data_IF_591143386139
#
_entry.id   IF_591143386139
#
_cell.length_a   1.000
_cell.length_b   1.000
_cell.length_c   1.000
_cell.angle_alpha   90.00
_cell.angle_beta   90.00
_cell.angle_gamma   90.00
#
_symmetry.space_group_name_H-M   'P 1'
#
loop_
_entity.id
_entity.type
_entity.pdbx_description
1 polymer ?
#
# COMPACT_ATOMS: atom_id res chain seq x y z
N UNK A 1 54.30 -20.05 69.45
CA UNK A 1 54.93 -18.85 68.51
C UNK A 1 54.75 -19.59 67.45
N UNK A 2 54.44 -19.63 66.68
CA UNK A 2 53.30 -18.34 65.76
C UNK A 2 51.95 -18.53 65.16
N UNK A 3 50.97 -17.63 65.29
CA UNK A 3 49.69 -17.97 64.98
C UNK A 3 49.14 -16.74 63.48
N UNK A 4 49.19 -17.80 62.43
CA UNK A 4 48.36 -16.93 60.98
C UNK A 4 47.57 -16.43 61.15
N UNK A 5 47.35 -14.76 61.07
CA UNK A 5 46.72 -14.32 60.99
C UNK A 5 45.87 -14.38 59.23
N UNK A 6 44.73 -14.71 59.28
CA UNK A 6 44.23 -14.92 57.86
C UNK A 6 43.00 -13.75 57.84
N UNK A 7 43.63 -12.90 57.07
CA UNK A 7 42.33 -11.38 56.24
C UNK A 7 41.51 -12.14 55.61
N UNK A 8 40.22 -11.25 55.56
CA UNK A 8 38.94 -11.80 54.34
C UNK A 8 39.09 -10.97 53.41
N UNK A 9 39.09 -11.56 51.87
CA UNK A 9 38.98 -10.66 50.78
C UNK A 9 38.07 -10.05 50.72
N UNK A 10 38.31 -8.61 50.37
CA UNK A 10 37.27 -7.38 50.18
C UNK A 10 35.79 -7.85 49.42
N UNK A 11 34.64 -7.16 49.94
CA UNK A 11 33.51 -7.62 48.93
C UNK A 11 33.50 -6.97 47.78
N UNK A 12 33.39 -7.98 46.63
CA UNK A 12 33.12 -7.93 45.57
C UNK A 12 31.93 -6.53 45.76
N UNK A 13 31.70 -5.00 45.39
CA UNK A 13 30.53 -4.07 44.84
C UNK A 13 29.94 -5.08 43.81
N UNK A 14 28.93 -5.60 43.97
CA UNK A 14 27.85 -5.95 42.56
C UNK A 14 27.59 -4.93 42.87
N UNK A 15 27.68 -4.10 41.43
CA UNK A 15 27.01 -2.90 40.44
C UNK A 15 25.82 -3.80 40.38
N UNK A 16 24.52 -3.22 41.40
CA UNK A 16 23.25 -3.80 41.17
C UNK A 16 22.59 -2.65 39.90
N UNK A 17 22.57 -4.06 39.14
CA UNK A 17 22.39 -3.37 37.65
C UNK A 17 20.59 -2.39 37.81
N UNK A 18 20.50 -1.36 37.28
CA UNK A 18 19.94 -0.52 37.67
C UNK A 18 18.32 -1.22 36.72
N UNK A 19 17.27 -1.28 37.44
CA UNK A 19 15.90 -1.96 37.04
C UNK A 19 15.92 -1.19 35.02
N UNK A 20 15.37 -2.17 34.45
CA UNK A 20 14.97 -1.37 33.29
C UNK A 20 14.17 -0.38 33.14
N UNK A 21 14.26 1.28 32.52
CA UNK A 21 13.20 2.46 33.00
C UNK A 21 12.23 1.84 33.01
N UNK A 22 10.81 1.84 33.24
CA UNK A 22 9.44 1.49 33.18
C UNK A 22 9.17 2.43 31.79
N UNK A 23 9.09 1.80 31.08
CA UNK A 23 8.66 2.39 29.63
C UNK A 23 7.68 3.27 29.52
N UNK A 24 7.91 4.70 29.40
CA UNK A 24 7.06 5.92 29.15
C UNK A 24 5.72 5.47 28.72
N UNK A 25 4.77 5.37 29.58
CA UNK A 25 3.34 5.50 28.56
C UNK A 25 3.67 6.38 27.66
N UNK A 26 3.41 6.07 26.58
CA UNK A 26 2.82 6.46 25.11
C UNK A 26 2.12 8.10 25.49
N UNK A 27 2.26 8.93 25.13
CA UNK A 27 1.48 10.16 25.57
C UNK A 27 0.07 10.02 24.55
N UNK A 28 -1.04 10.53 24.85
CA UNK A 28 -2.12 10.68 24.31
C UNK A 28 -2.15 10.81 23.52
N UNK A 29 -1.73 12.25 22.85
CA UNK A 29 -2.04 13.09 21.77
C UNK A 29 -0.47 12.43 20.29
N UNK A 30 0.01 11.53 21.10
CA UNK A 30 1.01 10.59 19.88
C UNK A 30 -0.15 9.55 19.22
N UNK A 31 -0.75 8.69 20.54
CA UNK A 31 -1.29 7.59 20.15
C UNK A 31 -2.79 8.24 19.59
N UNK A 32 -3.31 9.19 19.76
CA UNK A 32 -4.54 9.99 18.60
C UNK A 32 -4.36 9.94 17.14
N UNK A 33 -2.93 10.59 17.27
CA UNK A 33 -2.06 10.65 16.12
C UNK A 33 -1.70 9.60 15.34
N UNK A 34 -1.49 8.73 15.76
CA UNK A 34 -0.97 7.38 15.20
C UNK A 34 -2.27 5.68 14.58
N UNK A 35 -3.62 6.55 15.58
CA UNK A 35 -4.56 5.97 15.23
C UNK A 35 -5.24 6.55 14.43
N UNK A 36 -4.99 8.16 13.89
CA UNK A 36 -5.95 8.57 12.70
C UNK A 36 -4.53 8.17 11.70
N UNK A 37 -3.28 8.30 11.67
CA UNK A 37 -2.31 7.82 10.66
C UNK A 37 -3.18 6.57 10.31
N UNK A 38 -3.43 5.60 10.94
CA UNK A 38 -3.94 3.99 10.53
C UNK A 38 -5.10 4.62 10.12
N UNK A 39 -5.99 5.49 10.18
CA UNK A 39 -7.09 5.52 9.76
C UNK A 39 -7.21 5.79 8.14
N UNK A 40 -5.89 6.74 8.11
CA UNK A 40 -5.46 7.23 6.65
C UNK A 40 -4.97 6.31 6.09
N UNK A 41 -4.21 5.50 6.31
CA UNK A 41 -3.71 4.01 5.96
C UNK A 41 -4.56 3.36 5.10
N UNK A 42 -5.32 2.70 5.70
CA UNK A 42 -7.03 1.52 5.23
C UNK A 42 -7.51 2.53 4.45
N UNK A 43 -8.15 3.74 4.60
CA UNK A 43 -8.48 4.59 3.39
C UNK A 43 -7.24 4.52 2.29
N UNK A 44 -6.75 4.92 2.13
CA UNK A 44 -5.31 5.25 1.23
C UNK A 44 -5.66 3.24 0.67
N UNK A 45 -5.39 2.80 1.32
CA UNK A 45 -5.60 1.21 0.59
C UNK A 45 -6.72 0.94 0.23
N UNK A 46 -7.85 1.02 0.79
CA UNK A 46 -9.12 0.50 0.24
C UNK A 46 -8.92 1.66 -1.53
N UNK A 47 -9.06 2.65 -0.96
CA UNK A 47 -9.23 3.98 -2.37
C UNK A 47 -8.37 3.34 -3.66
N UNK A 48 -7.31 3.37 -3.25
CA UNK A 48 -6.13 2.65 -4.50
C UNK A 48 -6.55 1.49 -4.90
N UNK A 49 -6.99 0.57 -3.99
CA UNK A 49 -7.31 -0.50 -4.74
C UNK A 49 -9.05 -0.61 -5.28
N UNK A 50 -10.17 0.14 -4.78
CA UNK A 50 -11.13 0.47 -5.56
C UNK A 50 -10.53 0.94 -6.98
N UNK A 51 -10.09 2.37 -7.06
CA UNK A 51 -9.68 2.79 -8.37
C UNK A 51 -9.00 2.02 -9.57
N UNK A 52 -8.14 1.50 -8.76
CA UNK A 52 -7.51 0.06 -9.79
C UNK A 52 -8.19 -1.35 -10.03
N UNK A 53 -8.55 -1.61 -9.35
CA UNK A 53 -10.32 -2.72 -9.87
C UNK A 53 -11.07 -2.21 -10.78
N UNK A 54 -11.82 -0.90 -10.70
CA UNK A 54 -12.59 -0.05 -11.05
C UNK A 54 -12.24 -0.05 -12.82
N UNK A 55 -11.14 0.75 -12.82
CA UNK A 55 -10.52 0.84 -13.95
C UNK A 55 -10.59 -1.16 -14.63
N UNK A 56 -9.35 -1.95 -14.08
CA UNK A 56 -9.62 -2.92 -14.80
C UNK A 56 -10.63 -3.71 -15.36
N UNK A 57 -11.56 -3.21 -14.80
CA UNK A 57 -13.10 -3.82 -14.99
C UNK A 57 -13.68 -3.34 -16.41
N UNK A 58 -13.25 -2.30 -16.58
CA UNK A 58 -13.43 -1.32 -17.51
C UNK A 58 -12.72 -1.53 -18.95
N UNK A 59 -11.50 -2.13 -18.60
CA UNK A 59 -10.68 -2.51 -19.51
C UNK A 59 -10.77 -3.97 -20.17
N UNK A 60 -11.41 -4.22 -19.56
CA UNK A 60 -11.74 -5.65 -19.56
C UNK A 60 -13.31 -5.45 -20.54
N UNK A 61 -14.33 -4.72 -20.34
CA UNK A 61 -14.90 -4.87 -20.85
C UNK A 61 -15.08 -3.86 -22.38
N UNK A 62 -14.40 -3.39 -22.15
CA UNK A 62 -13.89 -2.44 -23.72
C UNK A 62 -13.26 -3.44 -24.77
N UNK A 63 -12.33 -4.66 -24.35
CA UNK A 63 -11.74 -5.37 -24.93
C UNK A 63 -12.76 -6.53 -25.48
N UNK A 64 -14.24 -6.41 -25.34
CA UNK A 64 -14.81 -7.62 -25.98
C UNK A 64 -15.27 -9.01 -25.23
N UNK A 65 -16.81 -9.43 -24.76
CA UNK A 65 -16.44 -10.39 -24.24
C UNK A 65 -15.55 -11.83 -24.81
N UNK A 66 -14.86 -12.37 -24.26
CA UNK A 66 -13.81 -13.69 -24.75
C UNK A 66 -12.30 -13.98 -23.46
N UNK A 67 -12.41 -13.63 -22.35
CA UNK A 67 -11.58 -13.84 -21.73
C UNK A 67 -12.31 -13.86 -20.19
N UNK A 68 -13.57 -13.56 -20.15
CA UNK A 68 -14.19 -12.98 -18.80
C UNK A 68 -14.34 -13.99 -17.67
N UNK A 69 -14.15 -15.18 -17.20
CA UNK A 69 -14.49 -16.27 -16.55
C UNK A 69 -13.43 -16.18 -15.08
N UNK A 70 -12.08 -16.12 -15.50
CA UNK A 70 -11.32 -16.37 -14.47
C UNK A 70 -10.34 -15.21 -13.66
N UNK A 71 -10.28 -14.09 -14.54
CA UNK A 71 -9.98 -12.35 -13.93
C UNK A 71 -11.29 -12.33 -12.89
N UNK A 72 -12.38 -12.26 -13.28
CA UNK A 72 -13.51 -11.51 -12.55
C UNK A 72 -13.24 -12.51 -11.16
N UNK A 73 -13.46 -14.24 -11.33
CA UNK A 73 -13.33 -14.76 -9.94
C UNK A 73 -12.23 -14.77 -9.26
N UNK A 74 -11.01 -14.17 -9.75
CA UNK A 74 -10.04 -14.01 -8.82
C UNK A 74 -9.94 -12.15 -8.18
N UNK A 75 -10.60 -11.86 -8.80
CA UNK A 75 -11.23 -10.35 -7.78
C UNK A 75 -12.07 -9.65 -7.39
N UNK A 76 -13.11 -10.67 -7.96
CA UNK A 76 -14.55 -10.44 -6.41
C UNK A 76 -15.02 -11.91 -5.97
N UNK A 77 -14.22 -11.90 -4.60
CA UNK A 77 -14.91 -12.41 -4.00
C UNK A 77 -16.20 -11.63 -3.41
N UNK A 78 -17.09 -12.02 -4.23
CA UNK A 78 -18.50 -10.98 -3.82
C UNK A 78 -19.62 -11.84 -4.19
N UNK A 79 -20.02 -13.12 -3.74
CA UNK A 79 -21.39 -13.70 -3.98
C UNK A 79 -22.39 -13.46 -4.81
N UNK A 80 -22.46 -13.86 -6.26
CA UNK A 80 -23.53 -14.38 -7.09
C UNK A 80 -24.62 -12.53 -7.30
N UNK A 81 -25.08 -11.56 -7.64
CA UNK A 81 -25.94 -11.11 -8.37
C UNK A 81 -26.01 -10.97 -9.94
N UNK A 82 -27.27 -11.87 -10.61
CA UNK A 82 -27.24 -11.60 -12.07
C UNK A 82 -27.48 -10.32 -12.75
N UNK A 83 -26.80 -10.46 -13.99
CA UNK A 83 -26.98 -8.71 -14.58
C UNK A 83 -28.49 -8.92 -15.04
N UNK A 84 -28.80 -7.64 -14.52
CA UNK A 84 -29.84 -7.03 -15.11
C UNK A 84 -29.53 -6.13 -16.23
N UNK A 85 -30.77 -6.60 -17.18
CA UNK A 85 -30.25 -5.79 -18.34
C UNK A 85 -30.75 -4.34 -18.36
N UNK A 86 -29.55 -3.54 -18.33
CA UNK A 86 -29.83 -1.79 -18.64
C UNK A 86 -28.87 -1.75 -19.76
N UNK A 87 -29.08 -1.08 -20.58
CA UNK A 87 -28.10 -0.31 -21.93
C UNK A 87 -26.98 -0.42 -22.11
N UNK A 88 -26.54 -0.65 -23.24
CA UNK A 88 -24.81 -0.80 -23.13
C UNK A 88 -24.31 0.52 -22.47
N UNK A 89 -23.91 0.86 -21.66
CA UNK A 89 -23.28 1.89 -20.92
C UNK A 89 -21.68 2.12 -21.81
N UNK A 90 -21.70 3.01 -22.08
CA UNK A 90 -20.11 2.91 -22.62
C UNK A 90 -19.09 3.13 -21.56
N UNK A 91 -18.32 2.63 -21.45
CA UNK A 91 -17.64 2.03 -20.48
C UNK A 91 -16.40 2.86 -20.60
N UNK A 92 -16.36 3.78 -21.30
CA UNK A 92 -15.23 5.24 -21.38
C UNK A 92 -15.92 6.02 -20.97
N UNK A 93 -17.14 6.56 -20.82
CA UNK A 93 -18.00 7.47 -20.46
C UNK A 93 -18.42 7.03 -18.83
N UNK A 94 -18.17 6.10 -18.32
CA UNK A 94 -18.35 5.19 -17.17
C UNK A 94 -17.08 5.21 -15.91
N UNK A 95 -15.65 5.11 -16.92
CA UNK A 95 -14.54 5.42 -16.38
C UNK A 95 -14.35 6.71 -16.14
N UNK A 96 -14.52 7.68 -16.85
CA UNK A 96 -14.08 9.07 -17.04
C UNK A 96 -14.93 9.88 -15.63
N UNK A 97 -16.39 9.69 -15.45
CA UNK A 97 -17.44 9.63 -14.28
C UNK A 97 -16.63 9.68 -13.11
N UNK A 98 -15.94 7.83 -13.26
CA UNK A 98 -15.23 7.30 -11.73
C UNK A 98 -14.42 7.95 -11.43
N UNK A 99 -13.62 8.36 -12.54
CA UNK A 99 -12.04 9.38 -12.02
C UNK A 99 -12.38 10.34 -11.34
N UNK A 100 -13.73 11.20 -11.85
CA UNK A 100 -13.84 11.99 -11.29
C UNK A 100 -14.23 12.06 -9.81
N UNK A 101 -15.37 11.44 -9.69
CA UNK A 101 -15.55 10.95 -8.10
C UNK A 101 -14.32 10.48 -7.52
N UNK A 102 -13.29 9.53 -7.74
CA UNK A 102 -12.07 9.39 -7.48
C UNK A 102 -11.21 10.80 -6.86
N UNK A 103 -11.36 11.52 -7.84
CA UNK A 103 -10.21 12.84 -7.62
C UNK A 103 -10.63 13.37 -6.40
N UNK A 104 -11.96 13.41 -6.36
CA UNK A 104 -12.73 14.18 -5.34
C UNK A 104 -12.64 13.31 -3.94
N UNK A 105 -12.26 11.80 -3.81
CA UNK A 105 -11.90 11.28 -2.87
C UNK A 105 -10.62 11.74 -2.37
N UNK A 106 -9.56 11.56 -3.13
CA UNK A 106 -8.34 11.82 -3.31
C UNK A 106 -7.66 12.89 -2.60
N UNK A 107 -8.39 14.08 -3.11
CA UNK A 107 -8.56 15.47 -2.38
C UNK A 107 -9.33 15.14 -0.84
N UNK A 108 -10.35 14.68 -0.34
CA UNK A 108 -10.82 14.30 0.78
C UNK A 108 -9.67 13.58 1.89
N UNK A 109 -9.28 12.56 1.55
CA UNK A 109 -8.56 11.98 1.88
C UNK A 109 -6.90 12.59 2.51
N UNK A 110 -6.46 13.19 1.46
CA UNK A 110 -5.61 14.68 1.75
C UNK A 110 -6.01 15.26 2.71
N UNK A 111 -7.17 16.01 3.26
CA UNK A 111 -7.76 17.06 3.37
C UNK A 111 -8.11 16.59 5.18
N UNK A 112 -8.70 15.36 5.03
CA UNK A 112 -8.48 14.42 6.52
C UNK A 112 -7.17 14.08 7.14
N UNK A 113 -6.21 13.59 6.23
CA UNK A 113 -4.74 13.60 6.79
C UNK A 113 -4.37 14.47 7.21
N UNK A 114 -4.42 16.15 6.55
CA UNK A 114 -4.06 17.22 7.16
C UNK A 114 -4.76 17.76 7.95
N UNK A 115 -6.01 17.55 8.57
CA UNK A 115 -6.87 17.96 9.56
C UNK A 115 -6.39 17.84 10.79
N UNK A 116 -5.76 16.55 11.47
CA UNK A 116 -5.12 16.40 12.40
C UNK A 116 -3.88 16.96 12.84
N UNK A 117 -2.95 18.00 13.04
CA UNK A 117 -1.50 18.36 13.37
C UNK A 117 -1.10 17.44 14.01
N UNK A 118 0.42 17.12 13.38
CA UNK A 118 1.25 15.93 14.25
C UNK A 118 2.05 16.62 15.85
N UNK A 119 1.78 15.60 16.70
CA UNK A 119 2.89 15.73 17.85
C UNK A 119 4.54 16.36 17.30
N UNK A 120 5.30 16.96 18.04
CA UNK A 120 6.39 16.83 17.14
C UNK A 120 7.18 15.77 17.41
N UNK A 121 6.67 14.54 17.73
CA UNK A 121 7.77 13.67 17.52
C UNK A 121 7.31 12.65 16.89
N UNK A 122 6.05 13.25 15.85
CA UNK A 122 5.35 12.61 15.09
C UNK A 122 5.74 13.36 13.54
N UNK A 123 6.08 14.50 13.68
CA UNK A 123 6.77 15.05 12.39
C UNK A 123 7.16 14.33 11.37
N UNK A 124 8.70 14.16 11.47
CA UNK A 124 9.36 12.67 10.44
C UNK A 124 8.62 12.42 9.68
N UNK A 125 7.51 11.44 10.63
CA UNK A 125 6.28 10.43 10.36
C UNK A 125 5.32 11.10 9.35
N UNK A 126 5.09 11.82 9.51
CA UNK A 126 4.08 12.89 8.82
C UNK A 126 4.49 13.17 7.81
N UNK A 127 5.73 13.59 7.72
CA UNK A 127 6.29 13.93 6.27
C UNK A 127 6.42 13.08 5.64
N UNK A 128 7.40 11.90 5.67
CA UNK A 128 7.32 10.92 4.79
C UNK A 128 6.19 10.16 4.56
N UNK A 129 5.13 10.25 5.34
CA UNK A 129 3.87 9.77 4.70
C UNK A 129 2.82 10.33 4.07
N UNK A 130 2.63 11.95 3.75
CA UNK A 130 2.44 12.73 2.98
C UNK A 130 2.63 12.99 1.54
N UNK A 131 4.40 12.12 1.77
CA UNK A 131 5.18 11.80 0.51
C UNK A 131 4.53 10.46 -0.22
N UNK A 132 4.49 9.42 0.71
CA UNK A 132 3.63 8.36 0.19
C UNK A 132 2.35 8.36 -0.28
N UNK A 133 1.51 9.10 0.35
CA UNK A 133 0.26 9.48 0.06
C UNK A 133 0.44 10.10 -1.36
N UNK A 134 0.67 11.39 -1.83
CA UNK A 134 1.09 11.82 -2.78
C UNK A 134 1.85 11.22 -4.01
N UNK A 135 3.16 10.25 -3.64
CA UNK A 135 2.86 8.87 -4.83
C UNK A 135 2.31 8.00 -5.49
N UNK A 136 1.24 8.02 -4.21
CA UNK A 136 0.09 6.62 -4.26
C UNK A 136 -0.94 7.51 -5.65
N UNK A 137 -1.07 8.48 -5.11
CA UNK A 137 -2.28 9.66 -6.02
C UNK A 137 -1.85 9.45 -7.50
N UNK A 138 -0.41 10.20 -7.35
CA UNK A 138 0.40 10.44 -9.03
C UNK A 138 0.31 8.87 -9.48
N UNK A 139 0.63 7.78 -8.91
CA UNK A 139 0.87 6.48 -9.62
C UNK A 139 -0.69 6.00 -10.13
N UNK A 140 -1.69 6.49 -9.43
CA UNK A 140 -3.27 6.13 -9.90
C UNK A 140 -3.24 7.40 -11.11
N UNK A 141 -3.33 8.09 -10.83
CA UNK A 141 -3.39 9.37 -11.88
C UNK A 141 -2.53 8.30 -13.85
N UNK A 142 -1.30 8.38 -13.48
CA UNK A 142 -0.45 7.22 -14.51
C UNK A 142 -1.23 6.32 -15.17
N UNK A 143 -1.99 5.18 -13.92
CA UNK A 143 -2.71 4.53 -14.81
C UNK A 143 -3.78 4.66 -15.35
N UNK A 144 -4.63 5.69 -14.54
CA UNK A 144 -5.86 5.96 -15.19
C UNK A 144 -5.67 6.31 -16.62
N UNK A 145 -4.81 7.25 -16.77
CA UNK A 145 -4.11 7.72 -17.94
C UNK A 145 -4.00 7.13 -19.12
N UNK A 146 -3.28 5.81 -18.70
CA UNK A 146 -2.73 4.96 -19.62
C UNK A 146 -4.14 3.78 -20.10
N UNK A 147 -5.15 4.11 -19.16
CA UNK A 147 -6.33 3.53 -19.79
C UNK A 147 -7.62 4.45 -20.74
N UNK A 148 -7.51 5.34 -20.49
CA UNK A 148 -8.31 6.45 -20.98
C UNK A 148 -7.51 6.48 -22.67
N UNK A 149 -6.61 5.91 -22.93
CA UNK A 149 -6.18 5.12 -24.54
C UNK A 149 -6.57 3.72 -24.64
N UNK A 150 -6.96 3.41 -24.19
CA UNK A 150 -7.76 2.32 -24.36
C UNK A 150 -9.22 2.10 -25.32
N UNK A 151 -10.12 3.25 -25.42
CA UNK A 151 -11.12 3.45 -26.26
C UNK A 151 -10.50 3.47 -27.59
N UNK A 152 -9.25 4.06 -27.68
CA UNK A 152 -8.59 4.02 -28.95
C UNK A 152 -7.74 3.11 -29.37
N UNK A 153 -6.75 2.53 -28.58
CA UNK A 153 -5.70 1.65 -28.52
C UNK A 153 -5.51 0.95 -27.66
N UNK A 154 -6.55 -0.19 -27.23
CA UNK A 154 -6.63 -1.30 -26.00
C UNK A 154 -5.07 -1.90 -25.72
N UNK A 155 -4.55 -2.37 -26.97
CA UNK A 155 -3.04 -2.97 -26.97
C UNK A 155 -2.12 -1.61 -26.47
N UNK A 156 -1.97 -0.41 -27.02
CA UNK A 156 -1.34 0.24 -26.34
C UNK A 156 -1.49 0.54 -24.95
N UNK A 157 -2.76 0.81 -24.42
CA UNK A 157 -2.68 0.71 -23.04
C UNK A 157 -2.58 -0.17 -21.92
N UNK A 158 -2.64 -1.41 -23.06
CA UNK A 158 -2.33 -3.01 -21.98
C UNK A 158 -0.63 -2.55 -21.48
N UNK A 159 0.31 -2.17 -22.76
CA UNK A 159 1.67 -2.16 -22.95
C UNK A 159 1.76 -0.92 -21.91
N UNK A 160 1.25 0.06 -21.99
CA UNK A 160 1.83 1.62 -20.75
C UNK A 160 1.64 0.93 -19.76
N UNK A 161 0.21 -0.05 -19.32
CA UNK A 161 -0.34 -0.51 -17.62
C UNK A 161 1.11 -1.83 -17.19
N UNK A 162 1.36 -2.46 -18.08
CA UNK A 162 2.81 -3.55 -18.14
C UNK A 162 3.95 -2.65 -17.89
N UNK A 163 3.97 -1.20 -18.82
CA UNK A 163 5.69 -1.00 -18.73
C UNK A 163 5.73 0.13 -16.98
N UNK A 164 4.56 0.25 -16.24
CA UNK A 164 4.58 0.88 -15.32
C UNK A 164 4.73 -0.21 -13.82
N UNK A 165 4.50 -1.70 -14.17
CA UNK A 165 4.51 -3.06 -13.41
C UNK A 165 6.71 -2.42 -13.24
N UNK A 166 6.50 -1.99 -11.68
CA UNK A 166 8.11 -2.08 -11.05
C UNK A 166 8.55 -0.76 -11.57
N UNK A 167 7.93 -0.07 -11.64
CA UNK A 167 8.78 1.41 -11.70
C UNK A 167 8.10 2.20 -10.82
N UNK A 168 6.80 2.28 -10.50
CA UNK A 168 6.02 2.87 -9.67
C UNK A 168 6.09 2.36 -8.28
N UNK A 169 6.41 1.11 -8.04
CA UNK A 169 6.74 0.18 -6.93
C UNK A 169 8.11 0.93 -6.03
N UNK A 170 9.05 1.30 -6.63
CA UNK A 170 10.82 1.47 -6.61
C UNK A 170 10.25 3.07 -5.86
N UNK A 171 9.18 4.07 -5.94
CA UNK A 171 9.22 5.17 -5.40
C UNK A 171 8.06 5.11 -3.94
N UNK A 172 7.27 4.50 -4.39
CA UNK A 172 6.18 4.33 -3.05
C UNK A 172 6.43 3.38 -2.15
N UNK A 173 7.66 2.34 -2.66
CA UNK A 173 8.00 1.28 -1.51
C UNK A 173 9.47 1.79 -0.88
N UNK A 174 10.40 2.87 -1.46
CA UNK A 174 10.77 3.87 -1.08
C UNK A 174 10.15 4.66 0.27
N UNK A 175 9.20 5.13 -0.19
CA UNK A 175 8.79 6.59 0.99
C UNK A 175 7.53 5.32 2.05
N UNK A 176 7.22 4.79 1.69
CA UNK A 176 6.18 3.61 2.76
C UNK A 176 7.24 2.96 3.40
N UNK A 177 8.28 2.59 3.15
CA UNK A 177 9.44 1.85 3.67
C UNK A 177 9.95 3.21 5.14
N UNK A 178 10.29 4.21 4.22
CA UNK A 178 10.79 5.61 5.50
C UNK A 178 9.99 5.55 6.47
N UNK A 179 8.23 5.85 5.66
CA UNK A 179 7.34 6.07 7.18
C UNK A 179 7.39 4.68 7.94
N UNK A 180 7.50 3.70 7.87
CA UNK A 180 7.88 2.46 8.63
C UNK A 180 9.10 2.73 9.56
N UNK A 181 9.81 2.63 8.98
CA UNK A 181 11.50 3.51 10.14
C UNK A 181 11.08 4.54 11.38
N UNK A 182 9.74 5.70 10.29
CA UNK A 182 9.90 6.45 11.08
C UNK A 182 8.56 6.16 12.31
N UNK A 183 7.74 5.13 11.81
CA UNK A 183 7.11 4.85 13.01
C UNK A 183 7.38 3.95 14.17
N UNK A 184 8.09 3.06 13.47
CA UNK A 184 9.12 2.19 14.63
C UNK A 184 9.88 2.88 15.75
N UNK A 185 10.20 4.54 15.10
CA UNK A 185 10.87 5.19 16.06
C UNK A 185 10.61 6.11 16.98
N UNK A 186 9.19 6.74 16.42
CA UNK A 186 8.07 6.98 17.40
C UNK A 186 7.13 6.24 18.34
N UNK A 187 7.70 5.00 18.24
CA UNK A 187 7.06 3.83 19.56
C UNK A 187 7.96 3.39 19.84
N UNK A 188 9.57 3.38 19.59
CA UNK A 188 10.63 3.00 20.47
C UNK A 188 10.54 3.67 21.89
N UNK A 189 10.79 4.56 21.91
CA UNK A 189 10.32 5.25 23.27
C UNK A 189 9.86 4.52 24.63
N UNK A 190 8.55 4.45 23.55
CA UNK A 190 7.23 3.81 24.51
C UNK A 190 7.50 2.44 24.91
N UNK A 191 8.39 1.58 24.32
CA UNK A 191 8.74 0.09 24.55
C UNK A 191 7.20 -0.48 23.85
N UNK A 192 6.94 0.28 22.16
CA UNK A 192 5.67 -0.16 22.00
C UNK A 192 5.79 -0.14 20.85
N UNK A 193 5.21 -1.82 20.08
CA UNK A 193 5.70 -1.64 19.06
C UNK A 193 4.53 -1.11 17.91
N UNK A 194 4.61 -0.91 16.98
CA UNK A 194 3.16 -0.35 16.04
C UNK A 194 2.63 -1.81 15.78
N UNK A 195 1.32 -1.05 15.82
CA UNK A 195 0.03 -2.37 15.81
C UNK A 195 -0.43 -1.89 14.27
N UNK A 196 0.30 -1.21 13.16
CA UNK A 196 0.11 -1.10 11.87
C UNK A 196 1.47 -0.43 11.05
N UNK A 197 1.45 -0.68 9.54
CA UNK A 197 2.37 -1.11 8.80
C UNK A 197 1.81 0.27 7.71
N UNK A 198 2.81 1.04 7.04
CA UNK A 198 2.19 1.63 6.22
C UNK A 198 2.67 0.66 4.86
N UNK A 199 2.14 0.36 3.76
CA UNK A 199 1.63 -0.61 3.22
C UNK A 199 2.23 -0.20 1.56
N UNK A 200 3.57 -1.19 1.56
CA UNK A 200 4.09 -0.49 0.06
C UNK A 200 3.45 -1.15 -1.40
N UNK A 201 3.29 -1.13 -2.18
CA UNK A 201 2.38 -1.41 -3.70
C UNK A 201 2.62 -2.79 -3.53
N UNK A 202 3.87 -3.52 -3.38
CA UNK A 202 4.56 -4.47 -3.60
C UNK A 202 4.13 -5.57 -2.43
N UNK A 203 3.33 -5.08 -1.46
CA UNK A 203 3.33 -6.03 -0.10
C UNK A 203 1.31 -5.88 -0.02
N UNK A 204 0.81 -5.06 -0.35
CA UNK A 204 -0.52 -4.89 -0.49
C UNK A 204 -1.52 -5.26 -1.64
N UNK A 205 -1.33 -5.67 -3.00
CA UNK A 205 -1.18 -6.39 -3.49
C UNK A 205 -2.44 -5.39 -4.83
N UNK A 206 -1.97 -4.62 -4.92
CA UNK A 206 -2.76 -3.65 -6.19
C UNK A 206 -2.24 -4.19 -7.46
N UNK A 207 -0.66 -4.36 -7.40
CA UNK A 207 -0.31 -4.87 -8.52
C UNK A 207 0.88 -6.25 -8.52
N UNK A 208 0.45 -6.54 -7.59
CA UNK A 208 0.71 -7.85 -6.40
C UNK A 208 -0.49 -8.70 -7.21
N UNK A 209 -1.52 -8.34 -7.22
CA UNK A 209 -2.76 -9.81 -7.48
C UNK A 209 -2.40 -9.66 -8.75
N UNK A 210 -2.32 -8.39 -9.62
CA UNK A 210 -2.21 -8.79 -11.24
C UNK A 210 -1.29 -10.37 -11.58
N UNK A 211 -0.37 -10.49 -10.47
CA UNK A 211 0.59 -11.10 -11.15
C UNK A 211 0.52 -13.01 -11.52
N UNK A 212 -1.05 -13.07 -11.21
CA UNK A 212 -1.46 -14.56 -11.32
C UNK A 212 -2.02 -14.59 -12.31
N UNK A 213 -1.98 -13.87 -13.45
CA UNK A 213 -2.49 -13.86 -14.90
C UNK A 213 -1.63 -15.21 -15.39
N UNK A 214 -2.29 -16.00 -16.31
CA UNK A 214 -1.23 -17.00 -16.71
C UNK A 214 -0.36 -16.32 -17.67
N UNK A 215 1.33 -16.80 -18.12
CA UNK A 215 2.27 -16.16 -18.55
C UNK A 215 1.77 -16.74 -19.94
N UNK A 216 1.14 -15.57 -20.58
CA UNK A 216 0.85 -15.75 -22.01
C UNK A 216 2.27 -16.07 -23.20
N UNK A 217 2.98 -15.40 -22.79
CA UNK A 217 4.30 -16.31 -23.78
C UNK A 217 4.55 -17.31 -23.68
N UNK A 218 3.38 -18.44 -23.06
CA UNK A 218 3.56 -19.89 -23.94
C UNK A 218 2.89 -20.17 -25.13
N UNK A 219 2.17 -18.80 -26.01
CA UNK A 219 1.21 -19.42 -27.06
C UNK A 219 1.87 -18.60 -28.43
N UNK A 220 3.07 -18.71 -28.58
CA UNK A 220 3.40 -17.95 -30.10
C UNK A 220 4.96 -19.09 -30.10
N UNK A 221 4.47 -20.03 -31.06
CA UNK A 221 5.72 -20.68 -32.19
C UNK A 221 5.66 -22.22 -31.82
N UNK A 222 5.24 -22.87 -32.47
CA UNK A 222 5.42 -24.21 -33.13
C UNK A 222 4.66 -24.53 -34.19
N UNK A 223 5.33 -23.42 -35.77
CA UNK A 223 5.33 -23.95 -37.08
C UNK A 223 6.77 -24.23 -37.02
N UNK A 224 7.73 -25.36 -37.44
CA UNK A 224 8.66 -25.99 -37.67
C UNK A 224 9.14 -27.50 -37.52
N UNK A 225 8.92 -27.96 -38.32
CA UNK A 225 9.93 -28.88 -39.13
C UNK A 225 10.45 -30.02 -38.28
N UNK A 226 10.20 -31.44 -38.82
CA UNK A 226 10.58 -32.45 -38.23
C UNK A 226 10.16 -33.89 -39.06
N UNK A 227 11.06 -34.29 -40.33
CA UNK A 227 11.02 -35.62 -40.78
C UNK A 227 9.57 -36.43 -41.58
#
# INVERSE_FOLDING_TARGET
ITAESSAPPPPLLTEAAEPPPEAARMPADIREWLEHLERIERQRQALATQQVSSAMVSLTMLQGAGATQQILDGLLDTGEEEPTTTEPANPAAELQKDNQDYQAQWEQLMADFRALPPPPACVPLRNSYDQTLGQTEMMIDEIVGAMDKAGSDPQAALRDLFGMRGTSGGRIDAAAAQSNRNLDEVCRPYGVRPWFQIQTDSQAGILGKMGGLPDISGLGGGLGGGL
#
